data_IF_792512955412
#
_entry.id   IF_792512955412
#
_cell.length_a   1.000
_cell.length_b   1.000
_cell.length_c   1.000
_cell.angle_alpha   90.00
_cell.angle_beta   90.00
_cell.angle_gamma   90.00
#
_symmetry.space_group_name_H-M   'P 1'
#
loop_
_entity.id
_entity.type
_entity.pdbx_description
1 polymer ?
#
# COMPACT_ATOMS: atom_id res chain seq x y z
N UNK A 1 -45.19 39.92 4.09
CA UNK A 1 -44.41 39.66 2.74
C UNK A 1 -44.21 40.33 2.03
N UNK A 2 -43.03 41.36 1.69
CA UNK A 2 -42.29 42.07 0.56
C UNK A 2 -40.90 42.38 0.89
N UNK A 3 -40.13 42.76 0.57
CA UNK A 3 -38.61 41.88 -0.01
C UNK A 3 -37.80 43.68 0.04
N UNK A 4 -36.54 43.35 0.10
CA UNK A 4 -35.64 44.03 -0.34
C UNK A 4 -34.63 45.00 -0.08
N UNK A 5 -33.35 45.10 1.01
CA UNK A 5 -32.72 46.44 0.81
C UNK A 5 -31.33 45.78 0.79
N UNK A 6 -30.01 45.83 -0.24
CA UNK A 6 -28.79 45.57 -0.52
C UNK A 6 -27.95 46.20 0.18
N UNK A 7 -26.80 46.08 0.49
CA UNK A 7 -25.43 46.72 0.66
C UNK A 7 -24.30 45.80 0.03
N UNK A 8 -23.49 45.98 -0.92
CA UNK A 8 -22.52 45.87 -1.19
C UNK A 8 -21.06 46.51 -0.31
N UNK A 9 -19.95 45.18 -1.01
CA UNK A 9 -18.27 45.49 -0.64
C UNK A 9 -18.09 46.31 0.41
N UNK A 10 -16.71 45.41 0.80
CA UNK A 10 -15.45 45.27 1.02
C UNK A 10 -14.32 44.47 0.54
N UNK A 11 -13.81 45.19 -0.39
CA UNK A 11 -12.79 44.67 -1.11
C UNK A 11 -11.42 44.46 -0.46
N UNK A 12 -10.55 43.41 -0.56
CA UNK A 12 -9.08 43.52 0.01
C UNK A 12 -8.48 42.45 -1.18
N UNK A 13 -7.94 42.85 -2.18
CA UNK A 13 -7.10 42.01 -2.79
C UNK A 13 -5.37 42.17 -2.29
N UNK A 14 -5.43 40.72 -2.01
CA UNK A 14 -3.56 40.71 -2.09
C UNK A 14 -3.21 38.89 -2.50
N UNK A 15 -2.98 38.21 -3.33
CA UNK A 15 -1.83 38.84 -4.40
C UNK A 15 -1.38 37.49 -5.39
N UNK A 16 -0.70 38.02 -6.32
CA UNK A 16 -0.19 37.16 -7.71
C UNK A 16 0.76 36.37 -6.98
N UNK A 17 0.29 34.95 -7.06
CA UNK A 17 0.85 33.43 -7.06
C UNK A 17 0.52 32.60 -8.05
N UNK A 18 0.78 32.26 -9.21
CA UNK A 18 0.40 31.73 -10.50
C UNK A 18 1.41 30.66 -9.77
N UNK A 19 1.18 29.34 -9.36
CA UNK A 19 1.96 28.14 -9.29
C UNK A 19 1.37 27.48 -10.33
N UNK A 20 1.95 27.45 -11.55
CA UNK A 20 1.51 26.51 -12.60
C UNK A 20 1.36 25.11 -12.15
N UNK A 21 0.10 24.62 -11.86
CA UNK A 21 -0.34 23.28 -11.66
C UNK A 21 -0.07 22.78 -13.21
N UNK A 22 0.76 21.79 -12.85
CA UNK A 22 1.33 20.81 -14.25
C UNK A 22 -0.48 20.26 -14.06
N UNK A 23 -1.01 19.84 -14.68
CA UNK A 23 -2.27 18.66 -15.03
C UNK A 23 -1.37 17.89 -15.03
N UNK A 24 -1.58 16.90 -13.76
CA UNK A 24 -1.18 15.18 -14.33
C UNK A 24 -2.24 15.30 -14.95
N UNK A 25 -2.31 14.81 -16.32
CA UNK A 25 -2.98 14.01 -17.01
C UNK A 25 -3.65 12.72 -16.80
N UNK A 26 -4.99 13.46 -16.60
CA UNK A 26 -5.72 11.59 -15.64
C UNK A 26 -5.87 11.17 -16.86
N UNK A 27 -5.02 10.13 -16.72
CA UNK A 27 -4.63 8.85 -17.15
C UNK A 27 -6.06 8.02 -16.92
N UNK A 28 -6.68 7.83 -18.15
CA UNK A 28 -8.13 7.14 -18.17
C UNK A 28 -7.50 5.67 -17.26
N UNK A 29 -8.60 5.25 -16.39
CA UNK A 29 -8.02 4.15 -15.82
C UNK A 29 -8.27 2.71 -17.06
N UNK A 30 -6.81 2.20 -17.59
CA UNK A 30 -6.71 1.29 -17.73
C UNK A 30 -7.12 0.53 -16.69
N UNK A 31 -8.33 -0.51 -17.39
CA UNK A 31 -8.84 -1.71 -15.99
C UNK A 31 -7.43 -2.80 -15.67
N UNK A 32 -6.69 -2.14 -14.68
CA UNK A 32 -5.76 -2.93 -14.17
C UNK A 32 -5.99 -4.16 -13.14
N UNK A 33 -5.60 -5.29 -14.00
CA UNK A 33 -5.57 -6.69 -13.07
C UNK A 33 -5.98 -6.70 -11.45
N UNK A 34 -6.51 -7.27 -10.77
CA UNK A 34 -6.38 -7.26 -9.52
C UNK A 34 -4.88 -7.78 -9.29
N UNK A 35 -4.69 -7.53 -8.27
CA UNK A 35 -3.10 -8.07 -7.36
C UNK A 35 -3.72 -9.33 -7.55
N UNK A 36 -2.09 -10.54 -7.70
CA UNK A 36 -2.08 -11.69 -7.20
C UNK A 36 -1.68 -11.81 -5.63
N UNK A 37 -1.66 -12.80 -4.69
CA UNK A 37 -0.97 -13.29 -3.59
C UNK A 37 -0.40 -14.60 -4.17
N UNK A 38 0.59 -14.63 -3.43
CA UNK A 38 2.08 -15.85 -3.80
C UNK A 38 1.84 -16.05 -2.26
N UNK A 39 2.80 -17.53 -1.94
CA UNK A 39 3.72 -17.61 -0.94
C UNK A 39 5.04 -16.78 -0.65
N UNK A 40 5.23 -16.29 0.49
CA UNK A 40 6.39 -15.90 1.02
C UNK A 40 7.49 -16.68 1.30
N UNK A 41 8.63 -16.62 -0.09
CA UNK A 41 9.98 -17.55 0.43
C UNK A 41 10.84 -16.45 0.94
N UNK A 42 11.75 -16.28 2.03
CA UNK A 42 12.16 -15.42 2.14
C UNK A 42 13.94 -16.05 1.82
N UNK A 43 14.68 -15.23 0.98
CA UNK A 43 16.11 -14.95 0.88
C UNK A 43 17.21 -14.44 1.75
N UNK A 44 18.35 -14.62 0.86
CA UNK A 44 19.39 -13.93 1.53
C UNK A 44 19.41 -12.29 1.28
N UNK A 45 19.81 -11.59 1.97
CA UNK A 45 19.99 -10.70 2.57
C UNK A 45 18.59 -9.83 2.13
N UNK A 46 17.55 -10.25 2.74
CA UNK A 46 16.46 -10.05 2.83
C UNK A 46 15.66 -9.59 1.90
N UNK A 47 15.86 -10.66 0.54
CA UNK A 47 14.87 -10.72 -0.27
C UNK A 47 13.85 -11.44 -0.28
N UNK A 48 12.68 -11.15 -1.06
CA UNK A 48 11.95 -12.33 -1.41
C UNK A 48 11.47 -12.93 -2.33
N UNK A 49 11.34 -14.33 -2.84
CA UNK A 49 10.67 -15.04 -3.50
C UNK A 49 9.66 -15.22 -3.91
N UNK A 50 8.85 -15.29 -4.98
CA UNK A 50 7.29 -15.63 -5.21
C UNK A 50 6.89 -17.44 -4.63
N UNK A 51 6.66 -18.06 -4.03
CA UNK A 51 6.19 -19.58 -4.19
C UNK A 51 4.88 -19.70 -5.07
N UNK A 52 3.81 -20.74 -4.83
CA UNK A 52 2.96 -20.95 -5.13
C UNK A 52 1.57 -19.35 -5.08
N UNK A 53 0.76 -19.25 -6.30
CA UNK A 53 -0.16 -18.48 -6.02
C UNK A 53 -1.45 -19.37 -5.10
N UNK A 54 -1.92 -18.17 -4.11
CA UNK A 54 -2.55 -18.69 -3.38
C UNK A 54 -3.96 -17.46 -3.39
N UNK A 55 -5.23 -18.06 -2.57
CA UNK A 55 -6.15 -17.07 -2.48
C UNK A 55 -5.62 -16.19 -1.24
N UNK A 56 -6.46 -14.85 -1.31
CA UNK A 56 -6.58 -14.26 0.33
C UNK A 56 -7.11 -15.13 1.34
N UNK A 57 -8.01 -16.57 1.41
CA UNK A 57 -8.01 -16.82 2.76
C UNK A 57 -7.02 -17.59 2.74
N UNK A 58 -6.46 -18.47 1.99
CA UNK A 58 -5.41 -19.23 2.33
C UNK A 58 -3.85 -17.86 2.77
N UNK A 59 -3.72 -17.03 2.15
CA UNK A 59 -3.14 -15.95 2.75
C UNK A 59 -3.02 -15.58 4.44
N UNK A 60 -4.65 -15.63 4.74
CA UNK A 60 -4.55 -15.28 6.18
C UNK A 60 -4.23 -16.31 6.66
N UNK A 61 -4.49 -17.52 6.32
CA UNK A 61 -4.61 -18.42 7.31
C UNK A 61 -3.18 -19.33 7.70
N UNK A 62 -2.04 -18.73 6.49
CA UNK A 62 -0.95 -18.89 6.58
C UNK A 62 -0.02 -17.97 7.40
N UNK A 63 -0.44 -16.14 7.39
CA UNK A 63 -0.12 -15.81 8.24
C UNK A 63 -0.53 -15.50 9.72
N UNK A 64 -1.60 -16.55 10.26
CA UNK A 64 -1.97 -16.72 10.86
C UNK A 64 -0.99 -18.20 12.33
N UNK A 65 -0.52 -18.76 10.76
CA UNK A 65 0.08 -19.77 11.30
C UNK A 65 1.90 -18.86 11.45
N UNK A 66 2.04 -17.65 11.04
CA UNK A 66 3.53 -17.02 11.04
C UNK A 66 4.47 -17.05 9.67
N UNK A 67 3.95 -17.45 9.01
CA UNK A 67 4.16 -17.59 6.97
C UNK A 67 4.41 -16.74 7.15
N UNK A 68 5.06 -16.38 5.67
CA UNK A 68 5.17 -14.54 4.88
C UNK A 68 4.37 -15.49 3.69
N UNK A 69 3.91 -13.98 3.48
CA UNK A 69 2.89 -13.93 2.06
C UNK A 69 3.34 -12.68 0.88
N UNK A 70 3.51 -12.17 -0.16
CA UNK A 70 3.33 -11.00 -1.17
C UNK A 70 2.35 -11.32 -2.06
N UNK A 71 2.09 -9.62 -2.36
CA UNK A 71 1.27 -9.34 -3.03
C UNK A 71 2.11 -8.47 -3.79
N UNK A 72 1.48 -9.14 -5.25
CA UNK A 72 1.98 -8.62 -6.52
C UNK A 72 0.82 -8.08 -7.32
N UNK A 73 1.43 -6.66 -8.42
CA UNK A 73 0.05 -5.91 -9.01
C UNK A 73 1.12 -4.68 -9.28
N UNK A 74 0.32 -4.30 -10.92
CA UNK A 74 1.00 -3.43 -11.10
C UNK A 74 0.55 -1.94 -10.41
N UNK A 75 -0.43 -1.83 -9.38
CA UNK A 75 -0.48 -0.71 -8.39
C UNK A 75 0.24 -0.60 -7.42
N UNK A 76 1.04 -0.02 -6.99
CA UNK A 76 1.74 -0.16 -5.63
C UNK A 76 0.54 0.21 -4.70
N UNK A 77 -0.08 1.27 -4.74
CA UNK A 77 -0.88 1.44 -3.83
C UNK A 77 -2.23 0.42 -3.38
N UNK A 78 -2.76 -0.06 -4.39
CA UNK A 78 -3.22 -1.86 -4.85
C UNK A 78 -2.84 -2.88 -3.98
N UNK A 79 -1.59 -2.73 -3.75
CA UNK A 79 -0.81 -4.18 -3.77
C UNK A 79 -0.41 -4.02 -1.73
N UNK A 80 -0.30 -2.15 -1.15
CA UNK A 80 0.13 -2.22 -0.27
C UNK A 80 -1.14 -2.19 1.09
N UNK A 81 -2.61 -2.02 -0.07
CA UNK A 81 -4.05 -1.57 0.77
C UNK A 81 -4.10 -3.47 0.94
N UNK A 82 -3.94 -4.13 0.09
CA UNK A 82 -4.72 -5.52 0.20
C UNK A 82 -3.29 -6.66 0.99
N UNK A 83 -2.58 -6.35 1.14
CA UNK A 83 -1.23 -6.68 2.07
C UNK A 83 -1.40 -6.51 3.62
N UNK A 84 -1.99 -4.93 3.80
CA UNK A 84 -2.64 -4.76 5.29
C UNK A 84 -4.16 -5.28 5.62
N UNK A 85 -5.26 -5.71 4.69
CA UNK A 85 -5.90 -6.28 4.64
C UNK A 85 -5.97 -7.46 5.26
N UNK A 86 -4.94 -8.21 4.53
CA UNK A 86 -4.76 -9.77 4.85
C UNK A 86 -3.55 -9.91 6.32
N UNK A 87 -3.37 -8.69 6.58
CA UNK A 87 -2.70 -8.87 7.86
C UNK A 87 -3.57 -8.51 8.73
N UNK A 88 -4.22 -7.29 8.97
CA UNK A 88 -5.35 -7.11 9.63
C UNK A 88 -6.66 -8.55 10.16
N UNK A 89 -7.11 -8.51 9.01
CA UNK A 89 -7.95 -10.01 8.87
C UNK A 89 -7.17 -11.34 9.42
N UNK A 90 -5.80 -11.53 9.18
CA UNK A 90 -4.97 -12.77 10.11
C UNK A 90 -4.72 -12.22 11.49
N UNK A 91 -4.49 -11.35 11.82
CA UNK A 91 -3.63 -10.91 13.58
C UNK A 91 -4.56 -10.65 14.34
N UNK A 92 -5.94 -9.60 13.89
CA UNK A 92 -6.59 -8.89 14.50
C UNK A 92 -6.45 -7.71 15.15
N UNK A 93 -5.01 -7.25 15.08
CA UNK A 93 -4.80 -6.24 15.67
C UNK A 93 -4.31 -5.43 14.72
N UNK A 94 -3.98 -3.86 14.87
CA UNK A 94 -3.08 -2.99 14.48
C UNK A 94 -2.02 -3.03 13.47
N UNK A 95 -1.73 -3.43 12.57
CA UNK A 95 -0.40 -4.12 11.87
C UNK A 95 0.70 -2.64 11.89
N UNK A 96 1.89 -2.98 11.84
CA UNK A 96 3.09 -1.82 11.47
C UNK A 96 3.36 -2.15 10.22
N UNK A 97 3.60 -1.20 9.22
CA UNK A 97 3.54 -1.04 7.98
C UNK A 97 5.41 -0.45 8.44
N UNK A 98 6.47 -1.42 8.07
CA UNK A 98 7.57 -1.01 7.63
C UNK A 98 7.99 -0.98 5.95
N UNK A 99 9.12 0.30 6.23
CA UNK A 99 9.65 -0.02 4.59
C UNK A 99 10.99 -0.83 4.99
N UNK A 100 11.31 -0.86 3.72
CA UNK A 100 13.14 -1.57 3.74
C UNK A 100 13.93 -0.01 4.23
N UNK A 101 14.18 -0.71 5.45
CA UNK A 101 15.72 0.12 6.04
C UNK A 101 16.69 0.55 5.10
N UNK A 102 17.39 1.41 5.49
CA UNK A 102 18.50 1.76 4.38
C UNK A 102 19.93 0.94 4.26
N UNK A 103 19.62 0.01 5.20
CA UNK A 103 20.66 -1.30 5.39
C UNK A 103 20.36 -3.00 4.68
N UNK A 104 18.68 -2.67 4.70
CA UNK A 104 18.40 -3.84 3.96
C UNK A 104 18.92 -4.11 2.06
N UNK A 105 18.46 -5.20 1.75
CA UNK A 105 19.36 -5.62 1.16
C UNK A 105 18.68 -5.30 -0.76
N UNK A 106 18.78 -4.51 -1.22
CA UNK A 106 17.67 -4.20 -2.65
C UNK A 106 17.05 -4.84 -3.10
N UNK A 107 16.84 -5.63 -2.27
CA UNK A 107 15.52 -6.79 -3.21
C UNK A 107 15.04 -7.22 -1.95
N UNK A 108 14.86 -5.91 -0.73
CA UNK A 108 13.72 -6.11 0.42
C UNK A 108 12.66 -5.33 0.10
N UNK A 109 11.43 -6.08 0.35
CA UNK A 109 10.19 -5.26 0.01
C UNK A 109 9.63 -4.86 1.35
N UNK A 110 9.12 -3.54 1.11
CA UNK A 110 7.74 -2.84 1.87
C UNK A 110 6.86 -4.55 2.50
N UNK A 111 6.66 -4.12 3.74
CA UNK A 111 5.65 -5.15 4.17
C UNK A 111 5.08 -4.54 5.27
N UNK A 112 3.80 -5.17 6.03
CA UNK A 112 3.34 -5.14 7.18
C UNK A 112 3.55 -6.79 8.24
N UNK A 113 3.86 -6.53 9.45
CA UNK A 113 3.78 -7.05 10.66
C UNK A 113 3.33 -6.69 11.76
N UNK A 114 2.90 -7.85 12.75
CA UNK A 114 1.99 -7.83 13.74
C UNK A 114 3.01 -6.80 14.94
N UNK A 115 2.76 -5.86 15.46
CA UNK A 115 2.68 -4.89 16.96
C UNK A 115 2.01 -4.84 17.85
N UNK A 116 2.21 -5.61 18.91
CA UNK A 116 3.90 -6.27 19.22
C UNK A 116 3.59 -7.67 18.50
N UNK A 117 4.60 -8.79 18.33
CA UNK A 117 5.06 -9.69 18.13
C UNK A 117 5.00 -10.44 19.22
N UNK A 118 3.75 -12.20 18.88
CA UNK A 118 4.20 -12.67 17.49
C UNK A 118 3.02 -12.70 16.61
N UNK A 119 2.68 -13.37 15.75
CA UNK A 119 3.47 -14.24 14.93
C UNK A 119 4.71 -13.21 14.70
N UNK A 120 5.74 -14.03 13.57
CA UNK A 120 7.23 -13.43 12.81
C UNK A 120 6.97 -13.72 11.38
N UNK A 121 6.21 -14.20 10.79
CA UNK A 121 5.87 -13.73 9.66
C UNK A 121 5.78 -12.47 8.94
N UNK A 122 5.91 -11.96 7.39
CA UNK A 122 5.42 -11.12 7.08
C UNK A 122 4.24 -10.81 6.18
N UNK A 123 3.66 -9.84 6.42
CA UNK A 123 2.68 -9.77 4.30
C UNK A 123 3.52 -8.99 3.72
N UNK A 124 3.91 -9.05 2.81
CA UNK A 124 5.17 -8.37 2.14
C UNK A 124 4.51 -7.84 0.54
N UNK A 125 4.87 -6.81 0.29
CA UNK A 125 4.14 -6.14 -1.57
C UNK A 125 5.39 -5.47 -2.53
N UNK A 126 4.69 -5.66 -3.57
CA UNK A 126 6.09 -5.23 -4.39
C UNK A 126 5.39 -3.46 -4.53
N UNK A 127 6.73 -3.06 -5.30
CA UNK A 127 6.34 -1.84 -5.40
C UNK A 127 6.32 -1.41 -7.39
N UNK A 128 6.23 -0.64 -7.86
CA UNK A 128 7.26 0.08 -9.02
C UNK A 128 8.68 -0.24 -9.05
N UNK A 129 9.66 -0.33 -7.89
CA UNK A 129 11.01 -0.72 -7.88
C UNK A 129 11.93 -1.78 -7.36
N UNK A 130 10.77 -2.12 -6.27
CA UNK A 130 11.36 -3.42 -5.82
C UNK A 130 10.00 -4.42 -5.92
N UNK A 131 10.32 -5.66 -6.25
CA UNK A 131 10.12 -7.15 -6.80
C UNK A 131 10.40 -7.97 -6.17
N UNK A 132 9.93 -9.43 -6.14
CA UNK A 132 10.01 -10.61 -5.41
C UNK A 132 10.56 -11.32 -7.13
N UNK A 133 11.67 -12.15 -6.61
CA UNK A 133 12.30 -12.84 -7.57
C UNK A 133 11.54 -13.69 -7.71
#
# INVERSE_FOLDING_TARGET
>A
MTPFVHNEKALLRFGDGMAKAKKQATKAPSLQEPPKIYEGIRGNAGAVKKGAEITQTDAETRRRNGEDVIVCGPDRVTNRRLAGQIERNAIGREPKCCFPHLSAGRMSLPHWQPDPRPPEGHTFYETDKLKAT
#
